data_IF_981057195546
#
_entry.id   IF_981057195546
#
_cell.length_a   1.000
_cell.length_b   1.000
_cell.length_c   1.000
_cell.angle_alpha   90.00
_cell.angle_beta   90.00
_cell.angle_gamma   90.00
#
_symmetry.space_group_name_H-M   'P 1'
#
loop_
_entity.id
_entity.type
_entity.pdbx_description
1 polymer ?
#
# COMPACT_ATOMS: atom_id res chain seq x y z
N UNK A 1 14.30 7.91 6.93
CA UNK A 1 13.97 7.69 5.75
C UNK A 1 12.14 6.97 5.47
N UNK A 2 11.19 7.63 4.78
CA UNK A 2 9.77 7.22 4.45
C UNK A 2 10.06 4.69 4.16
N UNK A 3 10.81 4.82 3.36
CA UNK A 3 10.70 3.70 2.84
C UNK A 3 11.16 2.44 4.28
N UNK A 4 11.90 3.31 5.10
CA UNK A 4 12.26 2.74 6.72
C UNK A 4 11.04 2.35 7.07
N UNK A 5 10.27 3.20 7.10
CA UNK A 5 8.99 3.38 7.76
C UNK A 5 8.25 2.62 7.50
N UNK A 6 8.18 1.84 5.60
CA UNK A 6 7.39 0.71 5.01
C UNK A 6 7.66 -0.58 5.27
N UNK A 7 8.83 -0.92 5.81
CA UNK A 7 9.60 -1.81 5.95
C UNK A 7 9.14 -1.98 7.37
N UNK A 8 9.34 -1.30 8.70
CA UNK A 8 8.95 -1.67 9.75
C UNK A 8 7.23 -2.48 9.97
N UNK A 9 6.78 -0.96 9.47
CA UNK A 9 5.24 -0.87 9.21
C UNK A 9 4.18 -2.24 8.35
N UNK A 10 5.27 -2.80 7.73
CA UNK A 10 4.71 -3.35 6.38
C UNK A 10 3.46 -3.06 5.98
N UNK A 11 4.05 -2.37 5.29
CA UNK A 11 2.81 -1.22 5.04
C UNK A 11 3.11 -0.68 3.77
N UNK A 12 2.80 -0.50 2.70
CA UNK A 12 2.95 0.20 0.89
C UNK A 12 2.18 1.24 1.47
N UNK A 13 2.68 2.33 0.58
CA UNK A 13 2.17 3.66 0.15
C UNK A 13 1.76 3.71 -1.18
N UNK A 14 0.07 3.80 -1.77
CA UNK A 14 -0.11 3.48 -3.04
C UNK A 14 -0.75 4.20 -3.53
N UNK A 15 -1.33 5.13 -4.96
CA UNK A 15 -1.48 5.59 -5.10
C UNK A 15 -3.50 5.47 -5.32
N UNK A 16 -3.97 6.28 -4.60
CA UNK A 16 -5.69 5.89 -5.04
C UNK A 16 -6.35 6.66 -6.02
N UNK A 17 -5.87 7.12 -6.57
CA UNK A 17 -6.25 8.72 -7.26
C UNK A 17 -5.31 9.02 -8.53
N UNK A 18 -5.20 9.64 -9.22
CA UNK A 18 -4.36 10.28 -10.22
C UNK A 18 -4.15 11.94 -9.52
N UNK A 19 -2.89 12.25 -10.02
CA UNK A 19 -2.46 13.50 -9.23
C UNK A 19 -3.13 14.29 -9.94
N UNK A 20 -3.30 15.77 -9.26
CA UNK A 20 -3.87 16.54 -9.20
C UNK A 20 -2.43 18.17 -9.81
N UNK A 21 -3.55 18.31 -11.06
CA UNK A 21 -2.46 19.61 -11.42
C UNK A 21 -3.33 20.85 -10.91
N UNK A 22 -2.49 21.59 -10.05
CA UNK A 22 -2.70 23.19 -10.02
C UNK A 22 -2.76 24.19 -11.21
N UNK A 23 -3.87 25.10 -11.31
CA UNK A 23 -4.06 26.06 -12.64
C UNK A 23 -2.10 26.30 -13.12
N UNK A 24 -1.42 26.60 -11.74
CA UNK A 24 -0.22 27.14 -11.71
C UNK A 24 0.82 26.56 -12.38
N UNK A 25 0.33 24.57 -12.66
CA UNK A 25 1.41 23.83 -13.59
C UNK A 25 1.49 23.17 -12.22
N UNK A 26 1.84 23.48 -11.05
CA UNK A 26 2.77 22.47 -9.94
C UNK A 26 1.48 21.32 -10.49
N UNK A 27 1.81 20.02 -9.16
CA UNK A 27 1.43 18.64 -9.31
C UNK A 27 1.67 18.09 -7.81
N UNK A 28 -0.03 17.64 -7.45
CA UNK A 28 -0.03 17.20 -5.98
C UNK A 28 -0.27 15.85 -6.20
N UNK A 29 0.70 14.77 -5.77
CA UNK A 29 0.26 13.28 -5.49
C UNK A 29 0.46 12.95 -3.98
N UNK A 30 -1.04 11.81 -4.25
CA UNK A 30 -1.35 11.08 -2.14
C UNK A 30 -0.95 10.17 -2.54
N UNK A 31 -0.12 9.96 -2.04
CA UNK A 31 0.04 8.42 -1.11
C UNK A 31 -0.52 7.72 -0.11
N UNK A 32 -1.61 6.97 0.20
CA UNK A 32 -2.18 5.88 1.06
C UNK A 32 -1.55 4.73 1.70
N UNK A 33 -1.68 4.52 2.40
CA UNK A 33 -1.57 3.09 2.76
C UNK A 33 -2.54 2.04 2.56
N UNK A 34 -1.97 0.75 1.65
CA UNK A 34 -2.75 0.68 1.10
C UNK A 34 -4.08 -0.37 1.72
N UNK A 35 -3.82 -0.50 3.14
CA UNK A 35 -4.78 -0.88 3.59
C UNK A 35 -5.84 -0.34 3.73
N UNK A 36 -5.59 0.72 3.57
CA UNK A 36 -6.78 2.34 3.89
C UNK A 36 -7.99 1.98 2.68
N UNK A 37 -9.23 2.27 3.71
CA UNK A 37 -10.81 1.96 2.83
C UNK A 37 -11.36 0.67 2.81
N UNK A 38 -12.76 0.56 2.07
CA UNK A 38 -13.49 -0.48 2.41
C UNK A 38 -13.23 -1.16 1.26
N UNK A 39 -13.30 -2.48 1.37
CA UNK A 39 -13.36 -3.31 0.35
C UNK A 39 -14.81 -3.65 -0.12
N UNK A 40 -14.56 -2.90 -1.50
CA UNK A 40 -16.25 -2.96 -2.23
C UNK A 40 -16.56 -4.43 -3.17
N UNK A 41 -16.93 -5.37 -2.89
CA UNK A 41 -17.58 -6.89 -3.78
C UNK A 41 -18.14 -6.20 -4.53
N UNK A 42 -17.68 -6.46 -5.89
CA UNK A 42 -18.43 -6.06 -7.08
C UNK A 42 -19.04 -7.63 -7.36
N UNK A 43 -20.17 -7.34 -7.62
CA UNK A 43 -21.65 -8.70 -7.30
C UNK A 43 -21.15 -9.56 -8.69
N UNK A 44 -20.34 -8.88 -10.13
CA UNK A 44 -20.45 -9.57 -11.01
C UNK A 44 -19.57 -10.27 -11.20
N UNK A 45 -18.40 -10.69 -10.73
CA UNK A 45 -17.03 -11.18 -10.37
C UNK A 45 -17.28 -12.67 -10.24
N UNK A 46 -16.94 -13.57 -11.47
CA UNK A 46 -16.65 -14.58 -11.20
C UNK A 46 -15.36 -15.19 -10.78
N UNK A 47 -14.30 -14.26 -9.91
CA UNK A 47 -13.42 -14.53 -8.85
C UNK A 47 -13.34 -14.88 -7.48
N UNK A 48 -13.70 -15.64 -7.19
CA UNK A 48 -13.54 -16.01 -5.83
C UNK A 48 -12.50 -15.22 -5.02
N UNK A 49 -12.97 -14.46 -3.75
CA UNK A 49 -12.10 -14.21 -2.99
C UNK A 49 -10.99 -15.29 -2.27
N UNK A 50 -9.78 -14.56 -2.18
CA UNK A 50 -8.22 -15.33 -1.85
C UNK A 50 -8.69 -16.05 -0.24
N UNK A 51 -8.32 -17.16 0.25
CA UNK A 51 -8.69 -18.05 1.65
C UNK A 51 -8.29 -16.36 2.87
N UNK A 52 -7.24 -15.69 2.17
CA UNK A 52 -6.79 -14.76 2.90
C UNK A 52 -7.72 -13.35 3.17
N UNK A 53 -8.58 -13.07 1.75
CA UNK A 53 -9.63 -12.02 2.33
C UNK A 53 -9.27 -10.87 1.14
N UNK A 54 -9.82 -9.52 1.47
CA UNK A 54 -9.38 -8.15 1.31
C UNK A 54 -7.78 -7.72 2.63
N UNK A 55 -7.16 -7.05 1.60
CA UNK A 55 -6.12 -6.21 2.52
C UNK A 55 -6.43 -5.02 3.42
N UNK A 56 -7.70 -4.31 2.69
CA UNK A 56 -8.69 -3.24 3.42
C UNK A 56 -9.29 -3.48 4.74
N UNK A 57 -8.80 -2.91 5.95
CA UNK A 57 -8.75 -2.52 7.14
C UNK A 57 -10.29 -2.35 7.38
N UNK A 58 -11.51 -2.15 5.97
CA UNK A 58 -12.75 -1.57 6.52
C UNK A 58 -13.17 -0.53 6.93
N UNK A 59 -11.73 0.44 7.11
CA UNK A 59 -11.77 1.73 7.82
C UNK A 59 -11.22 2.39 7.24
N UNK A 60 -10.28 4.35 7.71
CA UNK A 60 -9.95 5.15 7.29
C UNK A 60 -8.56 4.78 8.31
N UNK A 61 -7.42 5.01 7.77
CA UNK A 61 -5.82 4.86 8.16
C UNK A 61 -5.41 6.05 7.52
N UNK A 62 -4.91 7.00 8.81
CA UNK A 62 -4.27 8.22 8.56
C UNK A 62 -2.83 8.28 7.97
N UNK A 63 -2.71 6.99 7.85
CA UNK A 63 -0.86 7.05 7.64
C UNK A 63 -1.08 7.48 5.62
N UNK A 64 -0.54 8.41 5.21
CA UNK A 64 0.02 8.96 3.73
C UNK A 64 0.62 9.80 3.47
N UNK A 65 0.81 9.85 2.41
CA UNK A 65 2.01 10.86 2.08
C UNK A 65 1.58 12.05 0.70
N UNK A 66 1.59 13.44 1.18
CA UNK A 66 1.38 14.38 -0.03
C UNK A 66 3.07 14.30 -0.33
N UNK A 67 2.46 14.54 -1.90
CA UNK A 67 3.94 14.96 -2.85
C UNK A 67 3.54 16.38 -3.52
N UNK A 68 3.93 17.24 -3.33
CA UNK A 68 3.55 18.62 -4.00
C UNK A 68 5.13 19.02 -5.30
N UNK A 69 4.57 18.68 -6.47
CA UNK A 69 5.67 19.14 -7.32
C UNK A 69 5.73 20.52 -7.95
N UNK A 70 6.00 21.75 -7.68
CA UNK A 70 6.56 23.01 -8.10
C UNK A 70 6.76 23.31 -9.45
N UNK A 71 6.45 24.19 -10.23
CA UNK A 71 7.03 24.68 -10.98
C UNK A 71 8.27 24.56 -11.50
N UNK A 72 9.05 24.89 -10.39
CA UNK A 72 10.63 24.91 -10.41
C UNK A 72 11.08 23.68 -10.44
N UNK A 73 10.36 22.55 -10.39
CA UNK A 73 10.90 20.86 -10.38
C UNK A 73 11.42 20.48 -8.86
N UNK A 74 10.93 21.71 -7.51
CA UNK A 74 11.50 21.19 -6.34
C UNK A 74 9.96 20.23 -5.88
N UNK A 75 10.24 19.37 -5.24
CA UNK A 75 9.61 17.70 -4.62
C UNK A 75 9.48 18.67 -2.90
N UNK A 76 8.41 18.34 -2.30
CA UNK A 76 8.22 18.84 -1.13
C UNK A 76 7.38 17.51 -0.61
N UNK A 77 7.54 17.10 0.27
CA UNK A 77 7.05 15.78 0.61
C UNK A 77 6.62 15.67 2.21
N UNK A 78 5.66 15.73 2.37
CA UNK A 78 4.69 15.47 3.83
C UNK A 78 4.14 14.01 4.24
N UNK A 79 4.94 13.82 5.32
CA UNK A 79 4.54 12.24 5.25
C UNK A 79 4.17 12.16 7.11
N UNK A 80 2.67 11.67 6.88
CA UNK A 80 2.29 11.03 8.07
C UNK A 80 2.10 9.56 8.25
N UNK A 81 3.09 8.98 9.52
CA UNK A 81 3.19 7.64 9.84
C UNK A 81 2.59 7.05 10.33
N UNK A 82 1.49 7.69 10.94
CA UNK A 82 0.74 7.46 12.29
C UNK A 82 -0.06 6.26 11.34
N UNK A 83 -0.61 5.07 11.78
CA UNK A 83 -1.15 3.72 11.24
C UNK A 83 -2.11 3.79 12.39
N UNK A 84 -3.32 4.10 12.23
CA UNK A 84 -4.82 3.98 13.06
C UNK A 84 -5.65 2.46 12.74
N UNK A 85 -5.67 1.76 13.29
CA UNK A 85 -6.87 0.84 12.74
C UNK A 85 -6.48 -0.37 12.28
N UNK A 86 -5.12 -0.54 12.15
CA UNK A 86 -3.86 -1.83 11.64
C UNK A 86 -2.76 -1.93 12.25
N UNK A 87 -2.44 -2.63 12.89
CA UNK A 87 -0.67 -3.02 12.89
C UNK A 87 -0.06 -3.61 12.02
N UNK A 88 0.75 -4.21 12.46
CA UNK A 88 2.04 -4.90 11.69
C UNK A 88 1.57 -6.41 11.64
N UNK A 89 0.31 -6.58 10.40
CA UNK A 89 0.13 -8.14 9.82
C UNK A 89 1.01 -8.34 8.92
N UNK A 90 1.78 -9.73 9.81
CA UNK A 90 2.41 -10.27 8.95
C UNK A 90 2.24 -11.54 7.65
N UNK A 91 0.76 -11.58 8.28
CA UNK A 91 -0.13 -12.58 7.27
C UNK A 91 -0.26 -11.53 5.86
N UNK A 92 -0.43 -9.98 6.17
CA UNK A 92 -0.50 -9.37 4.79
C UNK A 92 0.99 -9.10 4.44
N UNK A 93 2.25 -9.02 4.51
CA UNK A 93 3.15 -8.91 4.29
C UNK A 93 3.54 -9.55 3.27
N UNK A 94 3.97 -8.44 2.00
CA UNK A 94 4.13 -8.71 0.57
C UNK A 94 5.35 -9.73 0.68
N UNK A 95 5.61 -10.85 -0.03
CA UNK A 95 6.91 -11.27 -0.23
C UNK A 95 7.08 -10.76 -1.48
N UNK A 96 8.89 -10.94 -0.71
CA UNK A 96 9.75 -10.37 -2.36
C UNK A 96 10.00 -11.76 -3.01
N UNK A 97 10.84 -11.27 -4.20
CA UNK A 97 10.98 -12.22 -5.44
C UNK A 97 11.96 -13.50 -4.53
N UNK A 98 12.99 -12.76 -4.13
CA UNK A 98 14.24 -13.40 -3.41
C UNK A 98 13.60 -14.61 -2.26
N UNK A 99 12.74 -13.97 -1.25
CA UNK A 99 11.38 -14.31 -0.33
C UNK A 99 11.02 -15.53 -0.76
N UNK A 100 10.49 -15.46 -1.78
CA UNK A 100 9.94 -16.91 -2.58
C UNK A 100 10.89 -17.93 -3.47
N UNK A 101 12.07 -17.40 -4.12
CA UNK A 101 12.66 -17.99 -4.14
C UNK A 101 13.36 -19.61 -2.99
N UNK A 102 13.69 -18.50 -2.11
CA UNK A 102 14.01 -19.39 -0.74
C UNK A 102 12.92 -20.33 -0.14
N UNK A 103 11.75 -19.84 -0.06
CA UNK A 103 10.68 -20.39 0.06
C UNK A 103 10.51 -21.62 -0.12
N UNK A 104 10.45 -21.78 -2.06
CA UNK A 104 10.78 -23.20 -2.79
C UNK A 104 11.88 -24.08 -2.72
N UNK A 105 13.24 -23.04 -2.34
CA UNK A 105 14.71 -23.79 -2.50
C UNK A 105 14.16 -24.99 -0.78
N UNK A 106 13.07 -24.49 0.35
CA UNK A 106 12.67 -25.06 1.57
C UNK A 106 11.51 -25.93 1.26
N UNK A 107 11.41 -26.30 -0.22
CA UNK A 107 10.11 -27.25 -0.27
C UNK A 107 9.28 -26.98 0.06
N UNK A 108 8.76 -25.67 0.72
CA UNK A 108 7.25 -25.57 1.07
C UNK A 108 6.46 -24.98 -0.43
N UNK A 109 5.19 -25.63 0.01
CA UNK A 109 4.25 -25.62 -1.28
C UNK A 109 3.48 -24.11 -1.38
N UNK A 110 3.59 -23.92 -2.74
CA UNK A 110 2.82 -22.72 -3.18
C UNK A 110 1.52 -21.85 -2.65
N UNK A 111 0.95 -22.90 -2.20
CA UNK A 111 -0.55 -22.50 -1.72
C UNK A 111 -0.10 -21.86 -0.24
N UNK A 112 0.81 -22.14 0.63
CA UNK A 112 1.25 -21.51 2.15
C UNK A 112 2.02 -20.37 1.86
N UNK A 113 1.85 -19.93 0.58
CA UNK A 113 3.27 -18.41 0.25
C UNK A 113 1.74 -17.44 -0.14
N UNK A 114 0.79 -17.42 -0.19
CA UNK A 114 -0.37 -16.36 -0.46
C UNK A 114 -1.29 -16.10 0.07
#
# INVERSE_FOLDING_TARGET
MWKDVEKQTIALYVKNTGSKSDKIGGKTTYLYCHRNGFYNVMCDKKRTIKVTGSNKINGNCPSKMKICEDIENQVYVEFTKIHLGHGTDLRRKQITREEIARKLENKISLDFLR
#
